data_IF_411872449971
#
_entry.id   IF_411872449971
#
_cell.length_a   1.000
_cell.length_b   1.000
_cell.length_c   1.000
_cell.angle_alpha   90.00
_cell.angle_beta   90.00
_cell.angle_gamma   90.00
#
_symmetry.space_group_name_H-M   'P 1'
#
loop_
_entity.id
_entity.type
_entity.pdbx_description
1 polymer ?
#
# COMPACT_ATOMS: atom_id res chain seq x y z
N UNK A 1 -3.15 -8.60 58.81
CA UNK A 1 -2.72 -7.67 59.29
C UNK A 1 -2.75 -6.20 57.91
N UNK A 2 -3.91 -5.97 57.99
CA UNK A 2 -4.04 -4.88 56.58
C UNK A 2 -3.41 -3.52 57.01
N UNK A 3 -2.59 -3.11 56.00
CA UNK A 3 -1.89 -1.58 56.44
C UNK A 3 -2.59 -0.43 55.85
N UNK A 4 -2.98 -0.02 56.10
CA UNK A 4 -3.54 1.34 55.17
C UNK A 4 -2.46 2.37 55.27
N UNK A 5 -2.04 2.67 54.26
CA UNK A 5 -1.39 4.14 53.67
C UNK A 5 -2.37 5.05 53.86
N UNK A 6 -2.36 6.39 53.72
CA UNK A 6 -3.02 7.74 53.78
C UNK A 6 -2.10 8.52 52.86
N UNK A 7 -2.41 8.79 51.75
CA UNK A 7 -1.58 9.60 51.06
C UNK A 7 -2.57 11.30 51.20
N UNK A 8 -1.53 11.80 51.56
CA UNK A 8 -2.41 13.49 51.71
C UNK A 8 -1.00 14.44 50.92
N UNK A 9 -1.34 14.69 49.95
CA UNK A 9 -0.33 15.90 49.13
C UNK A 9 -0.98 16.78 48.47
N UNK A 10 -1.83 17.95 48.68
CA UNK A 10 -1.25 19.17 48.16
C UNK A 10 -1.13 19.74 46.84
N UNK A 11 -1.90 19.91 46.05
CA UNK A 11 -2.08 20.48 44.94
C UNK A 11 -0.74 22.00 45.24
N UNK A 12 0.16 22.02 43.86
CA UNK A 12 0.65 23.32 43.37
C UNK A 12 -0.04 23.47 42.04
N UNK A 13 -0.92 24.01 41.29
CA UNK A 13 -1.23 24.16 39.93
C UNK A 13 -0.40 25.28 39.71
N UNK A 14 0.91 24.74 38.33
CA UNK A 14 1.45 25.46 37.46
C UNK A 14 0.36 25.53 36.22
N UNK A 15 -0.36 26.64 36.19
CA UNK A 15 -0.72 27.39 34.94
C UNK A 15 0.56 28.02 33.88
N UNK A 16 1.39 27.02 33.08
CA UNK A 16 2.13 27.11 31.82
C UNK A 16 1.05 27.88 30.83
N UNK A 17 1.25 29.20 31.18
CA UNK A 17 0.79 30.05 29.67
C UNK A 17 1.84 30.08 28.33
N UNK A 18 1.51 28.92 27.23
CA UNK A 18 2.13 29.27 26.49
C UNK A 18 1.61 29.82 25.02
N UNK A 19 2.23 31.04 24.96
CA UNK A 19 1.42 32.06 23.94
C UNK A 19 2.16 31.52 22.81
N UNK A 20 1.01 30.59 22.00
CA UNK A 20 1.80 30.80 20.38
C UNK A 20 1.51 31.94 19.61
N UNK A 21 2.15 32.55 18.81
CA UNK A 21 2.03 33.72 18.34
C UNK A 21 2.01 32.80 17.21
N UNK A 22 0.48 33.70 16.07
CA UNK A 22 0.09 33.02 15.11
C UNK A 22 1.11 33.43 13.51
N UNK A 23 2.00 32.71 13.04
CA UNK A 23 2.21 33.02 11.81
C UNK A 23 1.32 33.07 10.88
N UNK A 24 1.28 34.45 10.10
CA UNK A 24 0.10 34.32 8.84
C UNK A 24 0.09 32.99 8.28
N UNK A 25 -0.99 32.33 7.93
CA UNK A 25 -0.50 30.81 6.96
C UNK A 25 -0.94 31.89 5.60
N UNK A 26 0.31 31.50 5.37
CA UNK A 26 0.36 31.62 3.65
C UNK A 26 -0.17 30.46 2.92
N UNK A 27 -1.82 31.30 2.54
CA UNK A 27 -2.64 30.87 1.65
C UNK A 27 -2.19 30.36 0.36
N UNK A 28 -1.16 29.36 0.00
CA UNK A 28 -0.86 29.13 -1.29
C UNK A 28 -1.64 28.40 -2.35
N UNK A 29 -2.17 29.52 -2.88
CA UNK A 29 -3.06 28.85 -4.09
C UNK A 29 -3.10 27.32 -4.63
N UNK A 30 -4.14 26.59 -3.91
CA UNK A 30 -4.18 25.31 -4.33
C UNK A 30 -4.36 24.78 -5.47
N UNK A 31 -4.53 25.51 -6.82
CA UNK A 31 -5.57 25.42 -8.17
C UNK A 31 -4.48 24.13 -8.71
N UNK A 32 -3.22 24.00 -8.29
CA UNK A 32 -3.19 22.59 -9.23
C UNK A 32 -2.67 22.13 -7.38
N UNK A 33 -3.71 21.57 -7.33
CA UNK A 33 -4.63 20.08 -7.41
C UNK A 33 -3.31 18.63 -7.82
N UNK A 34 -2.83 17.97 -7.43
CA UNK A 34 -1.83 16.65 -7.38
C UNK A 34 -2.57 16.49 -8.27
N UNK A 35 -2.18 15.84 -10.00
CA UNK A 35 -2.82 15.19 -10.97
C UNK A 35 -3.49 13.95 -10.60
N UNK A 36 -4.86 14.40 -9.73
CA UNK A 36 -5.37 12.86 -9.21
C UNK A 36 -4.99 11.41 -9.56
N UNK A 37 -4.90 10.29 -9.16
CA UNK A 37 -4.50 9.25 -9.88
C UNK A 37 -5.49 8.61 -10.98
N UNK A 38 -6.77 9.40 -11.15
CA UNK A 38 -7.74 8.84 -12.35
C UNK A 38 -6.73 9.39 -13.36
N UNK A 39 -6.62 10.90 -13.05
CA UNK A 39 -5.73 11.72 -14.31
C UNK A 39 -4.49 11.02 -14.86
N UNK A 40 -3.66 10.41 -14.07
CA UNK A 40 -2.20 9.95 -14.00
C UNK A 40 -3.01 8.25 -14.77
N UNK A 41 -3.99 7.34 -14.51
CA UNK A 41 -4.24 6.19 -15.35
C UNK A 41 -4.54 6.58 -17.18
N UNK A 42 -5.16 7.81 -16.79
CA UNK A 42 -6.20 7.98 -18.40
C UNK A 42 -4.83 8.59 -18.93
N UNK A 43 -3.92 9.55 -18.60
CA UNK A 43 -2.67 9.76 -19.47
C UNK A 43 -1.53 9.17 -19.53
N UNK A 44 -1.53 8.17 -19.13
CA UNK A 44 -1.18 6.74 -19.16
C UNK A 44 -1.16 6.41 -20.61
N UNK A 45 -2.26 6.43 -21.01
CA UNK A 45 -2.82 5.70 -22.18
C UNK A 45 -2.82 6.91 -23.58
N UNK A 46 -2.36 7.94 -23.02
CA UNK A 46 -2.46 9.37 -23.86
C UNK A 46 -1.02 9.32 -24.75
N UNK A 47 0.29 9.22 -24.39
CA UNK A 47 1.21 9.32 -25.28
C UNK A 47 2.12 10.24 -25.12
N UNK A 48 2.13 10.56 -23.67
CA UNK A 48 3.64 11.90 -23.07
C UNK A 48 4.82 10.25 -22.83
N UNK A 49 5.74 11.00 -23.06
CA UNK A 49 6.93 10.45 -23.66
C UNK A 49 7.82 10.11 -22.02
N UNK A 50 7.64 10.48 -20.56
CA UNK A 50 8.09 10.51 -19.58
C UNK A 50 8.14 9.68 -18.31
N UNK A 51 6.69 9.40 -17.85
CA UNK A 51 6.33 8.49 -16.99
C UNK A 51 5.63 6.95 -17.16
N UNK A 52 6.93 6.14 -18.12
CA UNK A 52 6.34 4.87 -17.38
C UNK A 52 6.57 4.09 -16.10
N UNK A 53 6.21 4.94 -15.18
CA UNK A 53 5.87 4.73 -13.81
C UNK A 53 4.85 5.86 -13.20
N UNK A 54 4.38 5.10 -12.56
CA UNK A 54 2.62 5.18 -12.48
C UNK A 54 3.01 5.87 -10.88
N UNK A 55 3.61 5.04 -10.15
CA UNK A 55 3.51 5.45 -8.67
C UNK A 55 4.14 4.25 -7.59
N UNK A 56 4.37 4.59 -6.71
CA UNK A 56 4.53 3.34 -5.27
C UNK A 56 3.26 4.08 -4.30
N UNK A 57 3.26 2.87 -4.04
CA UNK A 57 1.51 2.57 -3.33
C UNK A 57 2.05 2.28 -2.07
N UNK A 58 1.50 2.27 -0.87
CA UNK A 58 1.84 1.64 0.42
C UNK A 58 0.53 1.04 1.39
N UNK A 59 0.26 -0.37 1.64
CA UNK A 59 -0.59 -0.08 2.83
C UNK A 59 -0.23 -1.03 4.02
N UNK A 60 -1.21 -1.22 5.22
CA UNK A 60 -0.59 -2.20 6.25
C UNK A 60 -1.99 -3.70 5.78
N UNK A 61 -1.11 -4.73 5.94
CA UNK A 61 -1.34 -5.84 5.87
C UNK A 61 -2.76 -6.24 7.34
N UNK A 62 -3.62 -5.93 6.78
CA UNK A 62 -5.00 -6.59 8.26
C UNK A 62 -4.24 -7.93 8.72
N UNK A 63 -4.11 -8.62 8.04
CA UNK A 63 -3.98 -9.95 8.97
C UNK A 63 -2.97 -10.34 10.14
N UNK A 64 -1.75 -9.42 9.58
CA UNK A 64 -0.36 -9.54 10.67
C UNK A 64 0.70 -8.05 10.55
N UNK A 65 -0.37 -6.66 10.19
CA UNK A 65 0.25 -5.55 10.50
C UNK A 65 1.84 -5.58 9.56
N UNK A 66 2.34 -6.28 8.67
CA UNK A 66 3.42 -6.08 7.51
C UNK A 66 2.52 -5.18 7.15
N UNK A 67 3.63 -4.68 6.13
CA UNK A 67 3.95 -3.31 4.82
C UNK A 67 3.58 -3.85 3.66
N UNK A 68 2.38 -3.48 2.78
CA UNK A 68 2.53 -3.82 1.87
C UNK A 68 3.07 -2.91 0.66
N UNK A 69 3.86 -2.78 -0.05
CA UNK A 69 4.41 -1.78 -1.28
C UNK A 69 3.79 -2.33 -2.41
N UNK A 70 3.33 -1.57 -3.18
CA UNK A 70 2.50 -1.86 -4.91
C UNK A 70 3.41 -0.58 -6.02
N UNK A 71 3.89 -1.16 -6.66
CA UNK A 71 4.41 -0.44 -8.11
C UNK A 71 3.88 -0.69 -8.86
N UNK A 72 3.11 0.56 -9.95
CA UNK A 72 2.39 0.39 -10.64
C UNK A 72 3.23 1.76 -11.96
N UNK A 73 3.79 0.42 -13.26
CA UNK A 73 4.28 1.03 -14.48
C UNK A 73 3.47 0.47 -15.82
N UNK A 74 4.16 1.29 -16.74
CA UNK A 74 3.49 0.95 -18.00
C UNK A 74 4.77 1.11 -19.14
N UNK A 75 5.84 0.04 -18.60
CA UNK A 75 6.87 0.38 -19.17
C UNK A 75 6.74 -0.03 -20.45
N UNK A 76 5.93 -1.03 -21.50
CA UNK A 76 6.18 -1.34 -22.70
C UNK A 76 4.66 -0.43 -23.05
N UNK A 77 4.32 0.33 -23.13
CA UNK A 77 3.74 1.06 -23.53
C UNK A 77 2.44 0.46 -24.91
N UNK A 78 1.92 -0.84 -24.23
CA UNK A 78 1.05 -1.79 -24.87
C UNK A 78 -0.31 -1.23 -24.66
N UNK A 79 -0.67 -0.54 -23.85
CA UNK A 79 -1.57 0.02 -22.75
C UNK A 79 -2.21 -1.45 -21.88
N UNK A 80 -0.81 -1.75 -21.03
CA UNK A 80 -0.88 -2.97 -20.46
C UNK A 80 -0.62 -2.12 -19.11
N UNK A 81 -1.03 -2.28 -17.68
CA UNK A 81 -0.13 -2.19 -16.79
C UNK A 81 0.87 -3.22 -16.19
N UNK A 82 1.83 -2.76 -15.67
CA UNK A 82 2.89 -3.99 -15.03
C UNK A 82 2.64 -3.66 -13.54
N UNK A 83 2.46 -4.68 -12.62
CA UNK A 83 2.24 -4.64 -11.37
C UNK A 83 2.76 -5.60 -10.53
N UNK A 84 3.63 -4.81 -9.24
CA UNK A 84 4.74 -5.34 -8.47
C UNK A 84 4.39 -5.04 -7.33
N UNK A 85 4.51 -6.19 -6.25
CA UNK A 85 3.89 -6.05 -5.52
C UNK A 85 4.55 -6.71 -4.13
N UNK A 86 4.62 -6.38 -3.48
CA UNK A 86 5.62 -6.89 -2.12
C UNK A 86 4.92 -6.98 -0.39
N UNK A 87 5.19 -7.67 0.41
CA UNK A 87 4.73 -8.02 1.67
C UNK A 87 6.07 -8.24 2.28
N UNK A 88 5.92 -8.22 2.93
CA UNK A 88 6.87 -8.49 4.77
C UNK A 88 6.46 -10.34 4.62
N UNK A 89 5.17 -10.74 4.74
CA UNK A 89 4.63 -11.91 4.87
C UNK A 89 3.65 -12.23 4.11
N UNK A 90 3.99 -13.49 3.79
CA UNK A 90 2.65 -14.46 2.43
C UNK A 90 2.59 -15.03 3.08
N UNK A 91 0.98 -15.01 3.66
CA UNK A 91 0.50 -16.44 4.21
C UNK A 91 0.38 -17.26 3.14
N UNK A 92 -0.23 -17.67 2.30
CA UNK A 92 0.28 -18.38 1.27
C UNK A 92 1.67 -19.29 0.66
N UNK A 93 2.37 -18.06 1.07
CA UNK A 93 4.23 -18.26 1.15
C UNK A 93 4.16 -19.37 2.19
N UNK A 94 3.44 -19.39 3.58
CA UNK A 94 3.61 -19.72 4.55
C UNK A 94 4.59 -21.13 4.87
N UNK A 95 5.77 -21.34 5.60
CA UNK A 95 6.07 -22.59 5.77
C UNK A 95 5.11 -23.09 6.59
N UNK A 96 4.82 -24.93 5.99
CA UNK A 96 3.98 -25.45 6.50
C UNK A 96 5.09 -27.05 7.07
N UNK A 97 4.80 -28.14 7.34
CA UNK A 97 5.95 -29.16 8.43
C UNK A 97 5.82 -29.61 7.18
N UNK A 98 7.44 -29.98 6.32
CA UNK A 98 7.64 -30.42 5.18
C UNK A 98 7.48 -29.88 4.24
N UNK A 99 7.39 -28.25 4.20
CA UNK A 99 7.36 -27.06 2.67
C UNK A 99 8.56 -26.39 3.26
N UNK A 100 9.47 -26.51 1.69
CA UNK A 100 10.86 -25.84 1.74
C UNK A 100 10.10 -24.09 1.79
N UNK A 101 8.75 -23.86 2.04
CA UNK A 101 8.53 -22.39 1.84
C UNK A 101 8.79 -21.26 3.07
N UNK A 102 9.12 -20.33 3.06
CA UNK A 102 10.22 -19.61 4.23
C UNK A 102 8.77 -18.86 4.61
N UNK A 103 7.50 -18.17 3.99
CA UNK A 103 6.73 -17.47 4.50
C UNK A 103 6.77 -16.23 3.55
N UNK A 104 8.21 -16.03 2.65
CA UNK A 104 8.51 -14.84 1.98
C UNK A 104 7.95 -15.09 0.56
N UNK A 105 7.63 -14.12 -0.53
CA UNK A 105 7.15 -14.31 -1.51
C UNK A 105 6.96 -12.90 -2.31
N UNK A 106 6.77 -12.67 -3.66
CA UNK A 106 6.46 -11.85 -4.50
C UNK A 106 5.45 -11.99 -5.04
N UNK A 107 4.69 -10.69 -5.25
CA UNK A 107 3.34 -10.74 -6.47
C UNK A 107 3.85 -10.12 -7.91
N UNK A 108 3.96 -10.80 -8.88
CA UNK A 108 4.17 -10.08 -9.90
C UNK A 108 3.01 -10.36 -11.33
N UNK A 109 2.44 -9.30 -11.38
CA UNK A 109 1.49 -9.43 -12.89
C UNK A 109 1.01 -8.34 -13.34
N UNK A 110 0.60 -8.68 -14.40
CA UNK A 110 -0.08 -7.43 -14.93
C UNK A 110 -1.32 -7.36 -15.62
N UNK A 111 -2.17 -6.22 -15.85
CA UNK A 111 -3.29 -5.66 -15.69
C UNK A 111 -3.74 -5.01 -16.77
N UNK A 112 -5.05 -5.12 -17.14
CA UNK A 112 -5.46 -3.93 -18.17
C UNK A 112 -6.83 -2.84 -17.52
N UNK A 113 -6.98 -2.11 -17.94
CA UNK A 113 -7.95 -1.03 -17.80
C UNK A 113 -9.42 -1.77 -18.04
N UNK A 114 -10.06 -2.12 -17.16
CA UNK A 114 -11.62 -2.66 -17.30
C UNK A 114 -12.68 -1.17 -17.46
N UNK A 115 -12.27 0.08 -17.05
CA UNK A 115 -12.86 1.32 -16.99
C UNK A 115 -11.60 2.10 -16.40
N UNK A 116 -12.58 3.59 -16.65
CA UNK A 116 -11.19 4.93 -16.03
C UNK A 116 -10.74 4.82 -14.79
N UNK A 117 -11.54 3.37 -13.77
CA UNK A 117 -11.31 3.46 -12.46
C UNK A 117 -11.38 2.21 -12.00
N UNK A 118 -10.96 1.22 -12.83
CA UNK A 118 -10.59 -0.24 -12.79
C UNK A 118 -9.70 -1.12 -13.94
N UNK A 119 -8.72 -1.39 -12.52
CA UNK A 119 -7.84 -2.05 -13.36
C UNK A 119 -7.74 -3.29 -13.04
N UNK A 120 -8.05 -4.61 -14.01
CA UNK A 120 -7.91 -5.82 -13.03
C UNK A 120 -6.77 -6.51 -13.60
N UNK A 121 -6.31 -7.01 -12.56
CA UNK A 121 -4.79 -7.45 -12.11
C UNK A 121 -4.87 -9.39 -12.64
N UNK A 122 -4.57 -9.66 -13.34
CA UNK A 122 -3.69 -11.12 -13.29
C UNK A 122 -2.33 -11.09 -12.97
N UNK A 123 -1.73 -12.03 -11.99
CA UNK A 123 -1.11 -12.15 -11.12
C UNK A 123 -0.60 -13.26 -10.82
N UNK A 124 0.79 -13.55 -10.01
CA UNK A 124 1.69 -14.82 -9.70
C UNK A 124 2.22 -14.23 -8.45
N UNK A 125 1.51 -15.19 -7.27
CA UNK A 125 2.64 -15.16 -5.70
C UNK A 125 3.87 -16.24 -6.56
N UNK A 126 4.52 -16.05 -6.33
CA UNK A 126 6.13 -16.70 -5.82
C UNK A 126 6.56 -16.63 -4.49
N UNK A 127 6.91 -18.33 -3.89
CA UNK A 127 7.57 -18.72 -2.90
C UNK A 127 8.95 -18.57 -3.10
N UNK A 128 9.58 -18.46 -1.74
CA UNK A 128 10.52 -18.76 -1.97
C UNK A 128 11.29 -19.64 -0.41
N UNK A 129 12.65 -20.10 -0.96
CA UNK A 129 13.03 -21.14 0.26
C UNK A 129 13.91 -19.83 1.06
N UNK A 130 14.63 -20.80 1.55
CA UNK A 130 15.57 -19.84 2.71
C UNK A 130 16.73 -19.46 1.93
N UNK A 131 17.09 -20.14 0.41
CA UNK A 131 17.94 -19.73 -0.63
C UNK A 131 17.36 -19.02 -1.43
N UNK A 132 16.51 -18.16 -1.34
CA UNK A 132 15.52 -17.19 -2.19
C UNK A 132 15.62 -18.15 -3.37
N UNK A 133 15.31 -19.62 -3.27
CA UNK A 133 15.08 -20.34 -4.74
C UNK A 133 13.43 -20.23 -4.92
N UNK A 134 12.77 -20.08 -5.99
CA UNK A 134 11.68 -20.17 -6.21
C UNK A 134 11.08 -21.99 -6.17
N UNK A 135 10.31 -21.81 -5.31
CA UNK A 135 10.02 -23.36 -4.78
C UNK A 135 7.89 -23.27 -5.30
N UNK A 136 7.49 -22.61 -5.44
CA UNK A 136 6.16 -22.70 -5.48
C UNK A 136 5.76 -21.03 -6.02
N UNK A 137 4.43 -21.55 -6.76
CA UNK A 137 3.94 -20.09 -7.92
C UNK A 137 2.21 -20.54 -8.26
N UNK A 138 1.75 -19.52 -7.86
CA UNK A 138 0.20 -19.48 -7.89
C UNK A 138 -0.39 -18.48 -8.26
N UNK A 139 -1.14 -18.50 -9.42
CA UNK A 139 -1.69 -17.44 -9.84
C UNK A 139 -3.29 -16.85 -8.90
N UNK A 140 -3.09 -15.46 -8.83
CA UNK A 140 -3.86 -14.51 -8.37
C UNK A 140 -4.28 -13.87 -9.01
N UNK A 141 -5.41 -13.18 -8.94
CA UNK A 141 -6.67 -12.51 -9.39
C UNK A 141 -6.60 -11.02 -8.22
N UNK A 142 -6.55 -10.13 -8.81
CA UNK A 142 -6.50 -8.92 -8.00
C UNK A 142 -7.74 -7.81 -8.62
N UNK A 143 -8.47 -7.00 -8.54
CA UNK A 143 -8.78 -5.65 -8.84
C UNK A 143 -8.64 -4.73 -7.77
N UNK A 144 -8.08 -3.61 -8.50
CA UNK A 144 -7.30 -2.19 -8.14
C UNK A 144 -8.71 -1.37 -9.15
N UNK A 145 -9.23 -0.54 -7.99
CA UNK A 145 -10.07 0.54 -7.53
C UNK A 145 -9.63 1.62 -7.10
N UNK A 146 -9.43 2.66 -7.96
CA UNK A 146 -9.25 4.22 -8.22
C UNK A 146 -10.45 4.65 -7.17
N UNK A 147 -10.34 5.26 -5.85
CA UNK A 147 -11.09 5.86 -5.22
C UNK A 147 -10.22 7.25 -4.56
N UNK A 148 -10.98 8.50 -5.48
CA UNK A 148 -10.15 9.98 -5.05
C UNK A 148 -8.31 9.50 -5.01
N UNK A 149 -7.74 9.75 -4.53
CA UNK A 149 -6.34 9.59 -4.53
C UNK A 149 -5.56 8.50 -4.03
N UNK A 150 -6.66 7.49 -3.10
CA UNK A 150 -6.39 6.08 -3.02
C UNK A 150 -6.24 5.32 -4.18
N UNK A 151 -5.81 3.81 -3.78
CA UNK A 151 -6.53 2.89 -4.46
C UNK A 151 -6.99 1.50 -3.50
N UNK A 152 -8.40 1.00 -3.86
CA UNK A 152 -8.72 0.25 -3.12
C UNK A 152 -8.20 -0.97 -3.46
N UNK A 153 -7.85 -1.80 -2.96
CA UNK A 153 -7.39 -3.51 -3.56
C UNK A 153 -8.19 -4.48 -2.88
N UNK A 154 -8.65 -5.24 -3.93
CA UNK A 154 -9.73 -6.16 -3.43
C UNK A 154 -8.85 -8.11 -4.03
N UNK A 155 -8.38 -8.79 -3.45
CA UNK A 155 -8.02 -9.69 -4.34
C UNK A 155 -8.32 -11.17 -3.42
N UNK A 156 -8.36 -12.65 -4.08
CA UNK A 156 -8.52 -13.50 -3.28
C UNK A 156 -6.94 -14.10 -2.80
N UNK A 157 -5.96 -13.39 -3.21
CA UNK A 157 -4.23 -13.48 -2.84
C UNK A 157 -4.26 -12.75 -1.49
N UNK A 158 -5.18 -11.83 -0.95
CA UNK A 158 -4.63 -11.44 0.47
C UNK A 158 -5.60 -12.22 1.64
N UNK A 159 -6.52 -13.25 0.78
CA UNK A 159 -7.33 -13.99 1.96
C UNK A 159 -8.71 -13.28 2.06
N UNK A 160 -9.56 -12.82 0.51
CA UNK A 160 -10.46 -11.99 0.34
C UNK A 160 -10.78 -10.65 1.12
N UNK A 161 -9.42 -10.16 1.61
CA UNK A 161 -9.81 -8.64 2.23
C UNK A 161 -9.69 -8.10 0.86
N UNK A 162 -10.03 -6.82 1.70
CA UNK A 162 -9.85 -5.41 1.04
C UNK A 162 -8.74 -4.62 1.54
N UNK A 163 -7.79 -4.36 1.26
CA UNK A 163 -6.44 -3.18 1.39
C UNK A 163 -6.65 -1.69 0.82
N UNK A 164 -6.42 -0.84 1.73
CA UNK A 164 -6.62 0.53 1.07
C UNK A 164 -5.15 1.48 1.01
N UNK A 165 -4.50 1.00 -0.14
CA UNK A 165 -3.50 1.89 -0.81
C UNK A 165 -3.41 3.32 -0.79
N UNK A 166 -2.74 3.79 -0.04
CA UNK A 166 -2.33 5.16 0.12
C UNK A 166 -0.69 5.57 -0.63
N UNK A 167 -0.84 6.48 -1.97
CA UNK A 167 0.26 6.91 -3.02
C UNK A 167 1.34 7.21 -2.24
N UNK A 168 2.41 7.14 -2.38
CA UNK A 168 4.00 6.98 -1.38
C UNK A 168 4.79 8.02 -2.48
N UNK A 169 4.77 8.12 -3.67
CA UNK A 169 5.73 8.94 -4.26
C UNK A 169 4.94 9.67 -5.72
N UNK A 170 5.32 10.80 -6.13
CA UNK A 170 5.10 11.64 -7.23
C UNK A 170 5.71 11.50 -8.73
#
# INVERSE_FOLDING_TARGET
MARQVKLTGIGLGISLLIGFTAEPVVSRDNSQLPMGAKQQLADAHGGSSEKSFLGLWQTVDPLDGGIITASITDNDRDGKLELRLSDTFIRVCQAEAGSPKTGRGIYEGSGTLASSNLLNVTATVKCFDSNNVVVDSLPVDWKFKLVGDTVEFTGTGLGDNTAIFHKVSY
#
